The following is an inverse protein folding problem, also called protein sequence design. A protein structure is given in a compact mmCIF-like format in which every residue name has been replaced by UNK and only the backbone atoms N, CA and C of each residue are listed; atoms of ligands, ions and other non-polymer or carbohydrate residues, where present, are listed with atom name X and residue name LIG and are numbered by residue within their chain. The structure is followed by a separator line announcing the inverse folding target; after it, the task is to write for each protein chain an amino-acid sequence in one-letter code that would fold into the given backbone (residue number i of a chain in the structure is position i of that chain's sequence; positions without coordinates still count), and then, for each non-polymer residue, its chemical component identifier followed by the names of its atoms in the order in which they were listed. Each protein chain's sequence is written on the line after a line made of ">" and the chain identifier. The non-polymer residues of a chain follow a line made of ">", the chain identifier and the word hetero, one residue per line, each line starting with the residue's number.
data_IF_740665174627
#
_entry.id   IF_740665174627
#
_cell.length_a   1.000
_cell.length_b   1.000
_cell.length_c   1.000
_cell.angle_alpha   90.00
_cell.angle_beta   90.00
_cell.angle_gamma   90.00
#
_symmetry.space_group_name_H-M   'P 1'
#
loop_
_entity.id
_entity.type
_entity.pdbx_description
1 polymer ?
#
# COMPACT_ATOMS: atom_id res chain seq x y z
N UNK A 1 15.06 1.78 13.56
CA UNK A 1 15.68 2.27 12.13
C UNK A 1 15.13 0.88 10.66
N UNK A 2 15.53 -0.34 11.08
CA UNK A 2 14.41 -1.07 9.95
C UNK A 2 13.40 -1.62 9.84
N UNK A 3 12.95 -0.36 10.85
CA UNK A 3 10.89 -0.34 10.42
C UNK A 3 10.64 0.56 9.54
N UNK A 4 11.34 1.23 9.60
CA UNK A 4 11.07 2.78 9.49
C UNK A 4 11.10 2.45 7.65
N UNK A 5 12.78 2.03 7.20
CA UNK A 5 13.22 1.67 5.85
C UNK A 5 12.00 0.67 5.31
N UNK A 6 11.44 -0.16 6.05
CA UNK A 6 10.50 -1.15 5.60
C UNK A 6 8.83 0.07 5.02
N UNK A 7 8.78 0.70 5.65
CA UNK A 7 7.47 1.24 5.72
C UNK A 7 7.80 2.20 4.26
N UNK A 8 8.93 2.90 4.47
CA UNK A 8 9.40 3.58 3.20
C UNK A 8 9.36 3.12 1.92
N UNK A 9 10.47 1.75 1.78
CA UNK A 9 10.11 0.90 0.58
C UNK A 9 8.70 0.64 -0.09
N UNK A 10 7.75 -0.05 0.96
CA UNK A 10 6.27 -0.53 1.16
C UNK A 10 5.78 1.20 -0.19
N UNK A 11 5.95 2.22 0.46
CA UNK A 11 5.75 3.31 0.10
C UNK A 11 6.13 3.33 -1.73
N UNK A 12 7.14 3.06 -1.52
CA UNK A 12 8.08 3.30 -3.09
C UNK A 12 7.73 2.11 -3.89
N UNK A 13 7.23 0.76 -3.30
CA UNK A 13 6.37 -0.30 -3.95
C UNK A 13 4.88 0.14 -4.39
N UNK A 14 4.17 0.61 -3.57
CA UNK A 14 3.05 1.29 -3.83
C UNK A 14 2.98 2.09 -4.67
N UNK A 15 3.60 3.44 -4.57
CA UNK A 15 4.05 4.57 -5.54
C UNK A 15 4.23 3.93 -6.86
N UNK A 16 4.89 3.13 -7.13
CA UNK A 16 5.40 2.56 -8.41
C UNK A 16 4.30 1.86 -8.83
N UNK A 17 3.42 0.72 -8.26
CA UNK A 17 2.17 0.19 -8.70
C UNK A 17 1.22 1.53 -8.91
N UNK A 18 1.26 2.18 -8.35
CA UNK A 18 0.22 3.39 -8.60
C UNK A 18 0.07 4.15 -9.80
N UNK A 19 1.48 4.72 -10.61
CA UNK A 19 2.22 4.99 -11.54
C UNK A 19 2.21 3.67 -13.06
N UNK A 20 2.41 2.56 -12.81
CA UNK A 20 2.26 1.54 -13.62
C UNK A 20 0.85 1.31 -14.08
N UNK A 21 -0.20 1.07 -13.17
CA UNK A 21 -1.24 1.04 -13.12
C UNK A 21 -1.69 2.73 -14.33
N UNK A 22 -0.90 3.71 -14.12
CA UNK A 22 -2.15 5.20 -14.11
C UNK A 22 -1.17 4.98 -15.95
N UNK A 23 -0.35 4.37 -15.96
CA UNK A 23 0.24 4.18 -17.32
C UNK A 23 -0.53 3.31 -18.19
N UNK A 24 -0.48 2.04 -17.73
CA UNK A 24 -1.48 1.37 -18.61
C UNK A 24 -2.85 2.03 -19.30
N UNK A 25 -3.46 2.46 -18.08
CA UNK A 25 -4.64 3.12 -18.16
C UNK A 25 -4.98 4.05 -19.20
N UNK A 26 -3.52 4.79 -19.07
CA UNK A 26 -3.04 6.03 -20.44
C UNK A 26 -2.86 5.20 -21.63
N UNK A 27 -2.33 4.28 -22.01
CA UNK A 27 -2.29 3.22 -22.70
C UNK A 27 -3.11 2.69 -23.82
N UNK A 28 -4.06 2.56 -22.86
CA UNK A 28 -5.46 1.70 -23.14
C UNK A 28 -6.78 2.70 -23.85
N UNK A 29 -6.60 3.99 -23.68
CA UNK A 29 -7.45 5.14 -23.22
C UNK A 29 -7.19 6.00 -24.25
N UNK A 30 -5.81 6.50 -23.97
CA UNK A 30 -5.62 7.53 -25.15
C UNK A 30 -4.50 8.65 -23.53
N UNK A 31 -3.70 9.13 -23.90
CA UNK A 31 -2.63 9.80 -23.45
C UNK A 31 -3.50 10.36 -22.11
N UNK A 32 -3.20 10.67 -20.72
CA UNK A 32 -4.09 11.11 -19.68
C UNK A 32 -2.90 12.35 -19.36
N UNK A 33 -2.01 13.21 -20.18
CA UNK A 33 -1.38 14.47 -20.13
C UNK A 33 -1.90 14.76 -21.60
N UNK A 34 -3.07 15.73 -21.92
CA UNK A 34 -3.21 15.99 -22.89
C UNK A 34 -3.27 18.08 -22.55
N UNK A 35 -3.22 18.68 -21.54
CA UNK A 35 -3.17 19.75 -20.95
C UNK A 35 -2.60 20.21 -19.59
N UNK A 36 -1.97 20.95 -19.12
CA UNK A 36 -1.50 21.34 -17.91
C UNK A 36 -2.39 21.12 -17.29
N UNK A 37 -3.74 21.77 -17.30
CA UNK A 37 -4.85 21.31 -16.55
C UNK A 37 -5.57 19.82 -16.22
N UNK A 38 -5.01 18.91 -16.94
CA UNK A 38 -5.65 17.60 -16.89
C UNK A 38 -4.23 17.20 -16.25
N UNK A 39 -3.21 17.67 -16.45
CA UNK A 39 -2.25 16.71 -15.56
C UNK A 39 -2.20 16.93 -14.38
N UNK A 40 -2.89 18.31 -14.15
CA UNK A 40 -2.94 18.39 -12.34
C UNK A 40 -4.29 17.92 -11.55
N UNK A 41 -5.24 17.59 -13.12
CA UNK A 41 -6.30 17.32 -12.24
C UNK A 41 -6.01 15.24 -12.10
N UNK A 42 -5.16 14.98 -12.51
CA UNK A 42 -4.87 13.60 -12.99
C UNK A 42 -3.97 13.42 -11.85
N UNK A 43 -2.95 14.01 -11.57
CA UNK A 43 -1.76 14.01 -10.49
C UNK A 43 -2.54 14.01 -8.80
N UNK A 44 -3.59 14.86 -8.96
CA UNK A 44 -4.47 14.83 -7.96
C UNK A 44 -5.35 13.73 -7.48
N UNK A 45 -5.92 13.25 -8.52
CA UNK A 45 -6.60 11.84 -8.89
C UNK A 45 -5.18 10.69 -7.85
N UNK A 46 -3.86 10.76 -8.49
CA UNK A 46 -2.77 9.98 -8.22
C UNK A 46 -2.85 9.76 -6.70
N UNK A 47 -2.53 11.08 -5.91
CA UNK A 47 -2.02 11.36 -5.19
C UNK A 47 -3.22 10.49 -4.04
N UNK A 48 -4.76 11.17 -4.04
CA UNK A 48 -6.00 10.24 -3.79
C UNK A 48 -5.46 8.94 -3.32
N UNK A 49 -5.44 7.91 -4.45
CA UNK A 49 -5.23 6.42 -4.83
C UNK A 49 -4.19 6.14 -3.94
N UNK A 50 -3.08 6.71 -4.07
CA UNK A 50 -1.80 5.99 -3.80
C UNK A 50 -1.99 6.64 -1.99
N UNK A 51 -2.75 7.51 -1.37
CA UNK A 51 -2.79 7.86 -0.41
C UNK A 51 -3.87 6.77 0.36
N UNK A 52 -4.81 6.58 -0.36
CA UNK A 52 -5.99 5.52 -0.13
C UNK A 52 -5.13 3.96 -0.13
N UNK A 53 -4.07 4.04 -0.96
CA UNK A 53 -3.49 2.53 -1.28
C UNK A 53 -2.52 2.65 0.29
N UNK A 54 -2.11 3.53 0.68
CA UNK A 54 -1.10 3.31 1.76
C UNK A 54 -2.01 3.21 3.11
N UNK A 55 -2.69 3.97 3.15
CA UNK A 55 -3.73 3.73 4.73
C UNK A 55 -4.88 2.24 4.35
N UNK A 56 -5.02 1.36 3.51
CA UNK A 56 -5.32 0.53 3.37
C UNK A 56 -3.48 -0.65 3.63
N UNK A 57 -3.18 -0.14 3.33
CA UNK A 57 -1.77 -0.77 3.25
C UNK A 57 -1.60 -0.68 4.98
N UNK A 58 -1.41 0.29 5.24
CA UNK A 58 -1.29 -0.12 6.67
C UNK A 58 -2.62 -0.51 8.04
N UNK A 59 -3.91 -0.53 7.32
CA UNK A 59 -4.74 -1.03 8.07
C UNK A 59 -4.66 -2.99 7.64
N UNK A 60 -4.60 -3.18 6.69
CA UNK A 60 -4.19 -4.59 6.68
C UNK A 60 -3.03 -5.26 7.68
N UNK A 61 -1.88 -4.07 7.38
CA UNK A 61 -0.54 -4.39 7.87
C UNK A 61 -0.54 -4.90 9.06
N UNK A 62 -1.37 -3.62 9.65
CA UNK A 62 -1.47 -3.67 11.74
C UNK A 62 -2.90 -4.86 11.57
N UNK A 63 -4.05 -5.54 10.90
CA UNK A 63 -4.64 -7.19 11.03
C UNK A 63 -3.81 -7.48 10.92
N UNK A 64 -3.03 -8.30 10.25
CA UNK A 64 -2.55 -9.29 9.84
C UNK A 64 -0.95 -9.16 10.50
N UNK A 65 -0.86 -8.34 11.50
CA UNK A 65 0.57 -8.08 12.16
C UNK A 65 -0.37 -9.11 13.61
N UNK A 66 -1.38 -8.97 14.10
CA UNK A 66 -2.26 -8.91 14.82
C UNK A 66 -2.32 -10.52 15.21
N UNK A 67 -2.71 -11.23 14.03
CA UNK A 67 -3.14 -12.92 13.65
C UNK A 67 -1.67 -13.30 14.02
N UNK A 68 -0.50 -12.83 13.88
CA UNK A 68 0.70 -13.21 14.27
C UNK A 68 1.52 -13.47 16.02
N UNK A 69 0.55 -12.45 16.50
CA UNK A 69 0.71 -12.21 18.07
C UNK A 69 0.11 -13.07 18.35
N UNK A 70 -1.16 -13.19 18.36
CA UNK A 70 -1.88 -14.39 18.78
C UNK A 70 -1.48 -15.55 19.02
N UNK A 71 -0.86 -16.38 17.46
CA UNK A 71 -0.47 -17.67 17.49
C UNK A 71 1.29 -17.84 17.82
N UNK A 72 1.81 -17.16 18.12
CA UNK A 72 2.60 -17.19 19.04
C UNK A 72 2.73 -17.04 21.05
N UNK A 73 1.60 -16.75 21.28
CA UNK A 73 1.02 -16.75 22.63
C UNK A 73 0.27 -18.10 22.90
N UNK A 74 -0.26 -18.75 21.92
CA UNK A 74 -1.11 -19.32 22.57
C UNK A 74 -0.47 -20.89 22.22
N UNK A 75 0.58 -20.88 21.39
CA UNK A 75 1.40 -22.60 21.85
C UNK A 75 2.26 -22.82 22.70
N UNK A 76 2.19 -21.68 23.59
CA UNK A 76 2.84 -22.06 25.06
C UNK A 76 1.71 -22.46 26.09
N UNK A 77 0.62 -22.25 26.24
CA UNK A 77 -0.10 -22.61 26.85
C UNK A 77 -1.04 -23.43 27.46
N UNK A 78 -1.21 -24.48 25.97
CA UNK A 78 -1.48 -25.70 25.41
C UNK A 78 -0.30 -26.27 26.03
N UNK A 79 1.02 -26.53 26.32
CA UNK A 79 2.15 -27.18 26.65
C UNK A 79 2.44 -27.07 28.15
N UNK A 80 1.29 -26.83 28.79
CA UNK A 80 1.69 -26.36 30.32
C UNK A 80 0.39 -27.02 31.04
N UNK A 81 -0.71 -27.73 30.27
CA UNK A 81 -1.71 -28.90 30.92
C UNK A 81 -1.81 -30.19 30.51
N UNK A 82 -0.23 -30.55 30.21
CA UNK A 82 0.24 -31.92 30.25
C UNK A 82 0.60 -32.72 31.18
#
# INVERSE_FOLDING_TARGET
>A
MKRILFSLLGGLVAGGLCIGVTWIIGALWGPLYQGEDESTRNFKIFLVIFFMSVCAGAIFGFIAGKEKTKKSIQPNADGLAG
#
